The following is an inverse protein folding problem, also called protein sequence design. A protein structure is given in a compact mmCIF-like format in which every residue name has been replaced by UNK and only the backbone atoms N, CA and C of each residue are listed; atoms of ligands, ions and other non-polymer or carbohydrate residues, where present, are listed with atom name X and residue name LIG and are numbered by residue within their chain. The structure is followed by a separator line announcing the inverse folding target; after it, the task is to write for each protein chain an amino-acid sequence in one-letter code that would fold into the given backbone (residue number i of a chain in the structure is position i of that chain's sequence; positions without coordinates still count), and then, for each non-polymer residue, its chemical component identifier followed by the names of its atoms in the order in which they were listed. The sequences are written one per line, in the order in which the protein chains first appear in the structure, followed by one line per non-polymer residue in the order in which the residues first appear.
data_IF_848497069445
#
_entry.id   IF_848497069445
#
_cell.length_a   1.000
_cell.length_b   1.000
_cell.length_c   1.000
_cell.angle_alpha   90.00
_cell.angle_beta   90.00
_cell.angle_gamma   90.00
#
_symmetry.space_group_name_H-M   'P 1'
#
loop_
_entity.id
_entity.type
_entity.pdbx_description
1 polymer ?
#
# COMPACT_ATOMS: atom_id res chain seq x y z
N UNK A 1 10.49 -6.88 19.07
CA UNK A 1 11.08 -7.43 17.57
C UNK A 1 12.22 -8.40 17.30
N UNK A 2 12.26 -9.47 16.85
CA UNK A 2 13.50 -10.61 17.21
C UNK A 2 14.52 -9.84 16.56
N UNK A 3 15.62 -9.45 16.56
CA UNK A 3 17.04 -9.63 16.46
C UNK A 3 17.54 -10.12 14.94
N UNK A 4 17.22 -9.51 13.84
CA UNK A 4 17.76 -9.90 12.35
C UNK A 4 16.62 -10.38 11.73
N UNK A 5 15.53 -10.31 12.00
CA UNK A 5 14.47 -10.09 11.46
C UNK A 5 13.75 -8.77 10.70
N UNK A 6 13.30 -9.17 9.90
CA UNK A 6 12.49 -7.57 8.82
C UNK A 6 11.04 -8.06 8.55
N UNK A 7 10.06 -7.65 9.20
CA UNK A 7 8.36 -7.95 9.08
C UNK A 7 8.18 -6.96 7.69
N UNK A 8 7.75 -7.95 6.48
CA UNK A 8 7.42 -7.33 5.66
C UNK A 8 5.95 -7.90 4.95
N UNK A 9 5.59 -6.85 4.58
CA UNK A 9 4.13 -6.81 3.70
C UNK A 9 3.62 -6.08 2.48
N UNK A 10 2.79 -7.34 1.80
CA UNK A 10 2.38 -6.38 0.25
C UNK A 10 0.61 -6.23 1.05
N UNK A 11 -0.04 -5.48 0.11
CA UNK A 11 -0.88 -4.96 0.23
C UNK A 11 -2.04 -4.63 -1.09
N UNK A 12 -3.23 -4.40 -1.23
CA UNK A 12 -3.96 -4.12 -2.82
C UNK A 12 -4.98 -2.95 -2.13
N UNK A 13 -4.74 -2.46 -2.11
CA UNK A 13 -5.99 -1.61 -1.97
C UNK A 13 -6.94 -1.47 -3.28
N UNK A 14 -7.89 -1.03 -2.75
CA UNK A 14 -9.46 -1.17 -3.32
C UNK A 14 -9.40 0.36 -4.52
N UNK A 15 -8.85 0.45 -5.86
CA UNK A 15 -8.67 1.29 -6.54
C UNK A 15 -9.67 1.61 -7.38
N UNK A 16 -9.31 2.72 -7.81
CA UNK A 16 -10.38 3.37 -8.99
C UNK A 16 -9.72 4.36 -10.04
N UNK A 17 -9.50 3.40 -11.28
CA UNK A 17 -8.84 3.90 -12.59
C UNK A 17 -9.35 5.13 -12.78
N UNK A 18 -8.15 6.35 -13.07
CA UNK A 18 -7.48 7.59 -13.08
C UNK A 18 -8.32 8.47 -11.95
N UNK A 19 -8.11 8.11 -10.74
CA UNK A 19 -8.83 8.85 -9.52
C UNK A 19 -7.75 8.75 -8.06
N UNK A 20 -6.52 9.58 -8.65
CA UNK A 20 -5.56 9.60 -8.10
C UNK A 20 -5.43 10.25 -6.24
N UNK A 21 -6.38 10.57 -6.14
CA UNK A 21 -6.88 11.26 -4.77
C UNK A 21 -7.91 10.16 -3.93
N UNK A 22 -8.57 9.85 -4.41
CA UNK A 22 -9.38 8.34 -3.70
C UNK A 22 -7.89 7.24 -3.90
N UNK A 23 -7.38 6.44 -4.77
CA UNK A 23 -6.30 6.01 -4.74
C UNK A 23 -5.40 6.12 -3.13
N UNK A 24 -4.95 7.24 -3.06
CA UNK A 24 -4.06 7.91 -2.50
C UNK A 24 -4.42 7.63 -0.86
N UNK A 25 -5.79 8.17 -0.56
CA UNK A 25 -6.29 7.86 0.83
C UNK A 25 -6.69 6.35 1.03
N UNK A 26 -6.55 5.33 0.06
CA UNK A 26 -7.13 3.78 0.38
C UNK A 26 -5.18 3.61 1.05
N UNK A 27 -4.11 3.58 -0.46
CA UNK A 27 -2.77 3.40 0.05
C UNK A 27 -2.31 4.12 1.71
N UNK A 28 -2.95 5.23 1.86
CA UNK A 28 -2.29 6.03 4.07
C UNK A 28 -3.17 5.10 4.71
N UNK A 29 -4.59 4.80 4.31
CA UNK A 29 -4.90 3.93 5.36
C UNK A 29 -4.30 2.16 5.85
N UNK A 30 -3.93 2.14 4.55
CA UNK A 30 -2.89 1.01 4.53
C UNK A 30 -1.75 0.52 5.54
N UNK A 31 -1.34 2.03 5.16
CA UNK A 31 0.48 2.42 5.17
C UNK A 31 0.38 2.72 7.07
N UNK A 32 -1.10 3.37 7.67
CA UNK A 32 -1.20 3.52 8.73
C UNK A 32 -1.27 2.27 9.51
N UNK A 33 -2.09 0.88 9.33
CA UNK A 33 -2.77 0.09 9.81
C UNK A 33 -0.79 -0.62 9.55
N UNK A 34 -0.33 -1.16 8.43
CA UNK A 34 0.94 -1.82 8.33
C UNK A 34 2.02 -1.20 9.62
N UNK A 35 2.08 0.04 9.73
CA UNK A 35 2.68 0.83 10.72
C UNK A 35 2.32 0.47 12.23
N UNK A 36 1.11 0.06 11.95
CA UNK A 36 0.53 -0.52 13.95
C UNK A 36 0.91 -1.87 13.70
N UNK A 37 0.94 -2.38 12.68
CA UNK A 37 1.38 -4.13 12.70
C UNK A 37 3.09 -4.21 13.05
N UNK A 38 3.40 -2.79 13.05
CA UNK A 38 5.08 -3.03 12.77
C UNK A 38 5.80 -4.01 11.77
N UNK A 39 5.17 -3.34 10.62
CA UNK A 39 5.58 -3.62 9.17
C UNK A 39 6.50 -2.85 8.82
N UNK A 40 8.19 -2.89 8.34
CA UNK A 40 9.03 -2.43 7.74
C UNK A 40 9.64 -1.92 6.60
N UNK A 41 8.75 -3.15 5.59
CA UNK A 41 8.21 -2.62 4.32
C UNK A 41 7.05 -2.73 3.84
N UNK A 42 6.52 -2.13 3.32
CA UNK A 42 5.30 -2.91 2.64
C UNK A 42 5.47 -2.39 0.75
N UNK A 43 4.81 -3.08 0.23
CA UNK A 43 4.37 -3.48 -1.42
C UNK A 43 2.83 -3.03 -1.66
N UNK A 44 3.00 -2.24 -3.07
CA UNK A 44 1.79 -2.20 -3.19
C UNK A 44 1.92 -2.61 -5.02
N UNK A 45 0.59 -3.41 -5.81
CA UNK A 45 0.75 -3.00 -7.06
C UNK A 45 0.89 -1.95 -7.93
N UNK A 46 1.38 -2.56 -9.09
CA UNK A 46 1.99 -1.50 -9.92
C UNK A 46 0.93 -0.05 -10.78
N UNK A 47 1.66 1.03 -10.35
CA UNK A 47 0.76 2.23 -11.30
C UNK A 47 -0.24 2.15 -9.50
N UNK A 48 -0.34 1.55 -8.69
CA UNK A 48 -1.35 1.67 -7.64
C UNK A 48 -1.88 3.36 -7.69
N UNK A 49 -1.51 4.24 -7.97
CA UNK A 49 -1.80 5.40 -7.60
C UNK A 49 -2.60 5.99 -9.04
N UNK A 50 -2.37 5.62 -9.76
CA UNK A 50 -3.17 6.09 -11.50
C UNK A 50 -3.91 4.73 -12.08
N UNK A 51 -4.01 3.25 -11.22
CA UNK A 51 -4.40 2.85 -11.80
C UNK A 51 -4.13 1.81 -12.82
N UNK A 52 -3.39 0.36 -13.29
CA UNK A 52 -2.38 0.06 -14.26
C UNK A 52 -3.55 0.05 -15.94
N UNK A 53 -5.01 0.21 -15.77
CA UNK A 53 -5.54 0.01 -16.75
C UNK A 53 -6.59 1.51 -17.81
N UNK A 54 -5.65 2.42 -16.60
CA UNK A 54 -5.76 4.10 -17.01
C UNK A 54 -5.61 4.57 -18.56
N UNK A 55 -5.29 3.65 -19.51
CA UNK A 55 -5.21 3.75 -20.48
C UNK A 55 -5.15 2.92 -21.70
#
# INVERSE_FOLDING_TARGET
MVEGYVRVAAATPKIKVADVEYNKQAIMKMMDEAEKEGVQLLVFPELVLSAYTCG
#
